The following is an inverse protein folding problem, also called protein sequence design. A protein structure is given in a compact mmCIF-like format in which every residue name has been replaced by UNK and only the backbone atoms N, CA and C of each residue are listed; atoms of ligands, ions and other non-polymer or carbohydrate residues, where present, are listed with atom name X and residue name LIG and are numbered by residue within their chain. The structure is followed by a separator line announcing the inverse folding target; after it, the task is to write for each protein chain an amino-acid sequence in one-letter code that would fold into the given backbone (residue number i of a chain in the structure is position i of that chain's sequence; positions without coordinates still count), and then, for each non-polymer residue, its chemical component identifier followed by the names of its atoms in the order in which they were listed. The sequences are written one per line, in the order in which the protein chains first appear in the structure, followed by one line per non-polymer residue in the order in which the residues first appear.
data_IF_496060474941
#
_entry.id   IF_496060474941
#
_cell.length_a   1.000
_cell.length_b   1.000
_cell.length_c   1.000
_cell.angle_alpha   90.00
_cell.angle_beta   90.00
_cell.angle_gamma   90.00
#
_symmetry.space_group_name_H-M   'P 1'
#
loop_
_entity.id
_entity.type
_entity.pdbx_description
1 polymer ?
#
# COMPACT_ATOMS: atom_id res chain seq x y z
N UNK A 1 -3.94 -8.54 -3.75
CA UNK A 1 -4.01 -9.92 -4.18
C UNK A 1 -4.19 -9.68 -5.63
N UNK A 2 -5.20 -9.98 -6.55
CA UNK A 2 -5.35 -10.39 -7.36
C UNK A 2 -4.89 -9.15 -8.56
N UNK A 3 -5.26 -7.92 -8.51
CA UNK A 3 -4.26 -6.83 -9.28
C UNK A 3 -2.96 -6.91 -9.48
N UNK A 4 -2.16 -7.16 -8.50
CA UNK A 4 -0.35 -6.83 -8.51
C UNK A 4 -0.20 -8.43 -8.30
N UNK A 5 -1.08 -9.69 -8.52
CA UNK A 5 -0.48 -10.94 -9.26
C UNK A 5 -0.16 -10.74 -10.56
N UNK A 6 -1.68 -10.33 -11.15
CA UNK A 6 -2.25 -10.36 -12.38
C UNK A 6 -1.36 -9.04 -13.54
N UNK A 7 -0.73 -8.30 -12.70
CA UNK A 7 -0.40 -6.76 -13.27
C UNK A 7 0.53 -6.08 -12.18
N UNK A 8 1.71 -7.14 -12.04
CA UNK A 8 2.90 -6.66 -10.84
C UNK A 8 3.50 -5.15 -11.55
N UNK A 9 3.31 -4.81 -12.57
CA UNK A 9 4.20 -3.01 -12.92
C UNK A 9 3.06 -1.96 -12.11
N UNK A 10 1.89 -2.48 -12.14
CA UNK A 10 1.05 -1.42 -11.18
C UNK A 10 1.67 -1.29 -10.36
N UNK A 11 2.54 -1.20 -9.49
CA UNK A 11 3.39 -1.27 -8.16
C UNK A 11 4.08 0.76 -8.58
N UNK A 12 4.55 0.61 -9.65
CA UNK A 12 5.01 1.91 -10.03
C UNK A 12 4.35 3.11 -10.53
N UNK A 13 2.90 2.96 -10.67
CA UNK A 13 2.35 4.03 -10.55
C UNK A 13 2.39 4.91 -9.59
N UNK A 14 2.31 6.16 -10.48
CA UNK A 14 2.08 7.72 -9.66
C UNK A 14 0.68 8.16 -9.13
N UNK A 15 0.84 8.51 -8.00
CA UNK A 15 -0.11 9.11 -7.51
C UNK A 15 -0.17 10.63 -7.25
N UNK A 16 -1.06 11.23 -8.19
CA UNK A 16 -0.65 12.50 -8.18
C UNK A 16 -1.67 13.00 -6.79
N UNK A 17 -1.41 13.78 -5.45
CA UNK A 17 -2.05 14.05 -4.48
C UNK A 17 -2.14 14.98 -4.12
N UNK A 18 -3.71 15.92 -4.67
CA UNK A 18 -3.99 17.52 -4.14
C UNK A 18 -4.38 17.06 -2.60
N UNK A 19 -3.74 18.12 -1.59
CA UNK A 19 -3.68 18.94 -0.26
C UNK A 19 -4.76 19.88 -0.51
N UNK A 20 -6.19 20.28 -0.98
CA UNK A 20 -7.05 21.06 -0.71
C UNK A 20 -7.79 21.44 0.01
N UNK A 21 -8.15 22.50 0.57
CA UNK A 21 -8.85 23.46 1.43
C UNK A 21 -10.23 24.41 0.98
N UNK A 22 -11.24 24.36 1.61
CA UNK A 22 -12.65 24.86 1.32
C UNK A 22 -12.33 25.85 2.21
N UNK A 23 -12.12 27.54 1.66
CA UNK A 23 -13.04 28.93 2.50
C UNK A 23 -14.12 29.19 1.84
N UNK A 24 -15.08 29.28 2.40
CA UNK A 24 -16.53 29.49 2.16
C UNK A 24 -16.45 28.68 0.71
N UNK A 25 -17.10 29.84 -0.66
CA UNK A 25 -17.17 29.17 -1.64
C UNK A 25 -15.25 28.89 -2.42
N UNK A 26 -14.82 29.30 -2.33
CA UNK A 26 -13.50 29.18 -2.40
C UNK A 26 -12.33 28.14 -2.46
N UNK A 27 -12.38 27.37 -3.69
CA UNK A 27 -11.37 26.28 -3.17
C UNK A 27 -9.96 26.85 -3.78
N UNK A 28 -9.31 26.28 -2.58
CA UNK A 28 -7.45 26.42 -2.59
C UNK A 28 -6.66 25.05 -2.82
N UNK A 29 -6.20 24.43 -3.53
CA UNK A 29 -4.82 24.07 -3.39
C UNK A 29 -3.64 24.50 -2.42
N UNK A 30 -3.66 23.69 -1.29
CA UNK A 30 -2.54 23.94 -0.54
C UNK A 30 -1.46 23.15 -0.72
N UNK A 31 -1.75 22.00 -0.74
CA UNK A 31 -0.61 21.07 -1.31
C UNK A 31 -0.52 20.45 -2.95
N UNK A 32 0.66 20.02 -3.36
CA UNK A 32 0.53 18.85 -4.59
C UNK A 32 1.72 18.07 -4.24
N UNK A 33 1.43 16.57 -4.15
CA UNK A 33 2.59 15.86 -4.03
C UNK A 33 2.43 14.34 -5.05
N UNK A 34 3.73 14.53 -5.78
CA UNK A 34 3.87 13.07 -6.81
C UNK A 34 4.18 11.42 -6.12
N UNK A 35 3.37 10.64 -5.65
CA UNK A 35 3.75 9.58 -4.61
C UNK A 35 3.77 8.01 -5.46
N UNK A 36 4.33 7.55 -4.77
CA UNK A 36 4.23 5.65 -4.88
C UNK A 36 3.06 5.27 -3.79
N UNK A 37 2.39 4.55 -3.74
CA UNK A 37 1.72 3.39 -2.75
C UNK A 37 2.04 3.32 -1.80
N UNK A 38 3.77 2.45 -1.50
CA UNK A 38 4.36 2.14 -0.50
C UNK A 38 4.74 3.67 -0.07
N UNK A 39 5.18 5.21 -0.56
CA UNK A 39 5.49 6.21 0.57
C UNK A 39 4.27 6.95 1.22
N UNK A 40 2.89 6.27 1.11
CA UNK A 40 1.76 7.10 1.35
C UNK A 40 1.23 5.84 2.52
N UNK A 41 1.61 4.57 2.29
CA UNK A 41 1.11 3.44 3.19
C UNK A 41 2.04 2.95 4.46
N UNK A 42 2.12 2.63 5.38
CA UNK A 42 2.54 1.71 6.53
C UNK A 42 1.96 0.79 7.04
N UNK A 43 2.91 0.83 7.98
CA UNK A 43 2.27 -0.37 9.62
C UNK A 43 0.88 0.36 10.08
N UNK A 44 0.65 -0.36 11.26
CA UNK A 44 -0.58 0.10 12.16
C UNK A 44 -0.42 -0.79 12.91
N UNK A 45 -0.81 -0.87 14.74
CA UNK A 45 -1.29 -1.54 16.08
C UNK A 45 -1.51 -2.74 15.55
N UNK A 46 -2.38 -2.63 14.55
CA UNK A 46 -3.44 -4.24 14.52
C UNK A 46 -2.62 -4.77 13.08
N UNK A 47 -2.15 -4.27 11.95
CA UNK A 47 -1.71 -4.99 10.74
C UNK A 47 -0.49 -4.61 10.38
N UNK A 48 0.02 -5.10 9.70
CA UNK A 48 1.54 -5.13 8.97
C UNK A 48 1.30 -3.83 8.13
N UNK A 49 0.50 -3.92 6.98
CA UNK A 49 -0.08 -3.02 6.69
C UNK A 49 -1.01 -2.75 6.34
N UNK A 50 -1.58 -1.46 7.13
CA UNK A 50 -2.90 -0.64 7.26
C UNK A 50 -4.16 -0.71 6.57
N UNK A 51 -4.80 -1.10 7.32
CA UNK A 51 -6.23 -0.96 6.34
C UNK A 51 -7.47 -0.74 7.76
N UNK A 52 -8.40 -0.46 6.73
CA UNK A 52 -10.13 -0.33 6.99
C UNK A 52 -10.57 -1.60 7.36
N UNK A 53 -10.56 -2.41 8.60
CA UNK A 53 -11.32 -3.22 9.23
C UNK A 53 -13.33 -2.88 9.57
N UNK A 54 -13.73 -3.80 9.24
CA UNK A 54 -15.21 -3.58 9.06
C UNK A 54 -16.06 -4.86 9.43
N UNK A 55 -16.26 -4.88 11.06
CA UNK A 55 -16.92 -6.74 11.02
C UNK A 55 -15.76 -7.69 10.91
N UNK A 56 -14.79 -7.38 11.21
CA UNK A 56 -13.29 -8.41 11.48
C UNK A 56 -12.65 -8.73 9.83
N UNK A 57 -13.85 -7.91 8.56
CA UNK A 57 -13.55 -8.13 7.44
C UNK A 57 -12.40 -6.77 6.88
N UNK A 58 -11.05 -7.14 6.28
CA UNK A 58 -10.38 -5.81 5.49
C UNK A 58 -11.40 -5.89 4.40
N UNK A 59 -11.56 -4.61 4.66
CA UNK A 59 -11.93 -4.05 2.86
C UNK A 59 -10.93 -2.78 2.18
N UNK A 60 -10.14 -2.26 2.67
CA UNK A 60 -9.27 -1.01 2.46
C UNK A 60 -8.17 -1.13 2.79
N UNK A 61 -6.56 -0.53 1.62
CA UNK A 61 -5.87 -0.23 2.46
C UNK A 61 -6.09 1.51 2.53
N UNK A 62 -5.60 1.54 3.95
CA UNK A 62 -5.28 3.14 4.46
C UNK A 62 -4.34 3.79 4.18
N UNK A 63 -4.03 5.10 3.90
CA UNK A 63 -2.57 5.57 4.29
C UNK A 63 -2.18 5.63 5.36
N UNK A 64 -1.12 6.27 6.00
CA UNK A 64 -0.56 7.15 6.80
C UNK A 64 -0.32 8.54 7.00
N UNK A 65 -0.41 9.33 8.16
CA UNK A 65 -0.48 10.61 7.63
C UNK A 65 1.64 11.15 7.37
N UNK A 66 1.60 10.91 5.90
CA UNK A 66 2.67 10.38 5.15
C UNK A 66 3.10 11.80 5.34
N UNK A 67 2.33 12.93 5.02
CA UNK A 67 2.75 14.36 4.94
C UNK A 67 2.88 14.75 6.07
N UNK A 68 3.01 14.49 7.42
CA UNK A 68 3.15 14.74 8.85
C UNK A 68 3.91 14.13 9.34
N UNK A 69 5.73 13.45 9.22
CA UNK A 69 6.24 12.00 9.32
C UNK A 69 6.80 12.38 10.72
N UNK A 70 7.18 13.88 11.25
CA UNK A 70 7.79 14.09 12.68
C UNK A 70 6.56 13.57 13.94
N UNK A 71 5.21 14.01 13.72
CA UNK A 71 4.13 13.67 14.76
C UNK A 71 3.66 12.25 14.68
N UNK A 72 4.32 11.48 13.20
CA UNK A 72 3.61 9.81 13.07
C UNK A 72 4.04 8.58 13.65
N UNK A 73 3.32 7.98 14.34
CA UNK A 73 3.77 6.50 15.20
C UNK A 73 4.79 5.79 13.93
N UNK A 74 3.42 5.68 13.07
CA UNK A 74 3.94 4.54 12.04
C UNK A 74 4.25 5.41 10.43
N UNK A 75 5.20 5.27 10.70
CA UNK A 75 5.96 6.09 9.51
C UNK A 75 5.70 5.45 7.58
N UNK A 76 5.49 6.00 6.96
CA UNK A 76 5.23 5.06 5.37
C UNK A 76 6.39 3.93 5.12
N UNK A 77 6.19 3.44 4.17
CA UNK A 77 7.77 2.03 3.50
C UNK A 77 7.97 2.93 2.75
N UNK A 78 9.78 2.61 3.02
CA UNK A 78 10.88 2.97 2.45
C UNK A 78 11.01 2.16 0.94
N UNK A 79 10.08 0.91 0.43
CA UNK A 79 10.34 0.38 -0.70
C UNK A 79 8.85 -0.24 -1.48
N UNK A 80 8.65 -0.69 -2.46
CA UNK A 80 8.00 -1.50 -3.26
C UNK A 80 8.14 -2.96 -2.06
N UNK A 81 9.19 -3.14 -1.90
CA UNK A 81 9.60 -4.39 -1.59
C UNK A 81 8.86 -4.67 -0.17
N UNK A 82 9.11 -3.52 0.70
CA UNK A 82 8.34 -3.67 2.30
C UNK A 82 7.32 -3.53 2.07
N UNK A 83 6.60 -2.71 1.55
CA UNK A 83 4.90 -2.58 0.91
C UNK A 83 4.44 -4.32 0.78
N UNK A 84 4.83 -4.85 -0.02
CA UNK A 84 4.73 -6.17 -0.79
C UNK A 84 4.82 -7.33 0.63
N UNK A 85 5.98 -6.92 1.33
CA UNK A 85 5.98 -7.98 2.59
C UNK A 85 5.20 -7.50 3.61
N UNK A 86 4.72 -6.45 3.76
CA UNK A 86 3.32 -5.89 4.49
C UNK A 86 2.16 -6.36 4.21
N UNK A 87 2.12 -6.43 2.78
CA UNK A 87 1.01 -6.93 2.25
C UNK A 87 0.73 -8.52 2.28
N UNK A 88 1.30 -9.15 2.06
CA UNK A 88 1.85 -10.54 2.36
C UNK A 88 1.54 -11.43 3.76
N UNK A 89 1.79 -10.32 4.75
CA UNK A 89 2.19 -9.98 6.43
C UNK A 89 0.52 -10.45 6.29
N UNK A 90 -0.53 -9.22 6.20
CA UNK A 90 -1.68 -9.19 5.71
C UNK A 90 -2.39 -10.15 5.74
N UNK A 91 -2.04 -11.30 4.47
CA UNK A 91 -2.73 -11.96 3.74
C UNK A 91 -2.29 -12.94 4.64
N UNK A 92 -1.51 -13.49 5.41
CA UNK A 92 -1.02 -14.31 6.34
C UNK A 92 -2.20 -14.12 7.72
N UNK A 93 -2.21 -12.66 8.23
CA UNK A 93 -3.03 -12.86 9.72
C UNK A 93 -4.47 -12.90 8.79
N UNK A 94 -4.97 -12.50 8.17
CA UNK A 94 -6.59 -12.41 7.65
C UNK A 94 -6.89 -13.77 7.78
N UNK A 95 -7.84 -14.58 8.53
CA UNK A 95 -8.45 -15.25 8.90
C UNK A 95 -9.32 -15.73 7.45
N UNK A 96 -9.51 -15.04 6.48
CA UNK A 96 -10.25 -15.25 5.06
C UNK A 96 -9.48 -15.63 4.31
N UNK A 97 -8.13 -15.29 4.16
CA UNK A 97 -6.41 -15.89 3.38
C UNK A 97 -6.15 -16.45 3.64
N UNK A 98 -5.46 -16.96 5.02
CA UNK A 98 -4.52 -17.41 5.56
C UNK A 98 -4.17 -18.69 5.36
N UNK A 99 -5.03 -19.37 5.32
CA UNK A 99 -5.65 -20.79 4.69
C UNK A 99 -5.26 -21.12 3.13
N UNK A 100 -5.60 -19.93 2.26
CA UNK A 100 -5.49 -19.95 1.08
C UNK A 100 -4.07 -20.74 0.26
N UNK A 101 -3.96 -21.60 -0.45
CA UNK A 101 -2.90 -22.08 -0.72
C UNK A 101 -1.96 -20.85 -1.39
N UNK A 102 -2.57 -20.08 -2.06
CA UNK A 102 -1.97 -19.01 -2.99
C UNK A 102 -1.04 -18.30 -2.25
N UNK A 103 -1.77 -18.19 -0.98
CA UNK A 103 -1.04 -17.14 0.22
C UNK A 103 0.15 -17.70 0.32
N UNK A 104 0.35 -18.74 0.25
CA UNK A 104 2.14 -19.60 0.63
C UNK A 104 2.99 -19.03 -0.58
N UNK A 105 2.86 -18.64 -1.96
CA UNK A 105 3.44 -18.58 -3.06
C UNK A 105 3.27 -16.92 -3.65
N UNK A 106 2.62 -16.51 -3.19
CA UNK A 106 1.70 -14.99 -3.38
C UNK A 106 3.33 -13.98 -4.08
N UNK A 107 3.78 -13.78 -2.96
CA UNK A 107 4.85 -12.75 -2.93
C UNK A 107 6.17 -12.80 -3.88
N UNK A 108 6.46 -14.46 -3.94
CA UNK A 108 7.05 -15.05 -4.67
C UNK A 108 6.43 -14.39 -6.71
N UNK A 109 5.38 -14.75 -6.35
CA UNK A 109 4.91 -15.02 -7.90
C UNK A 109 4.72 -13.63 -8.43
N UNK A 110 4.46 -12.63 -7.47
CA UNK A 110 4.46 -10.90 -7.20
C UNK A 110 5.72 -10.75 -8.03
N UNK A 111 6.69 -10.92 -7.05
CA UNK A 111 8.05 -10.52 -7.61
C UNK A 111 8.90 -11.26 -8.97
N UNK A 112 8.64 -12.05 -8.87
CA UNK A 112 8.54 -12.75 -9.99
C UNK A 112 8.18 -12.06 -11.52
N UNK A 113 7.21 -12.46 -11.35
CA UNK A 113 5.94 -11.29 -12.48
C UNK A 113 6.42 -9.77 -12.59
N UNK A 114 6.59 -9.25 -11.62
CA UNK A 114 7.50 -7.75 -11.41
C UNK A 114 8.55 -7.59 -12.73
N UNK A 115 9.36 -8.56 -12.24
CA UNK A 115 11.11 -8.66 -12.73
C UNK A 115 10.58 -9.36 -14.51
N UNK A 116 9.87 -10.23 -14.71
CA UNK A 116 9.51 -10.39 -16.23
C UNK A 116 8.56 -9.15 -16.84
N UNK A 117 7.87 -8.60 -16.27
CA UNK A 117 7.11 -7.38 -16.90
C UNK A 117 8.20 -6.03 -16.89
N UNK A 118 8.81 -5.86 -16.27
CA UNK A 118 9.28 -4.29 -15.78
C UNK A 118 11.29 -4.81 -16.47
N UNK A 119 12.02 -5.97 -16.23
CA UNK A 119 13.12 -6.03 -16.82
C UNK A 119 14.14 -5.80 -15.37
N UNK A 120 13.45 -5.08 -14.07
CA UNK A 120 13.87 -4.58 -12.74
C UNK A 120 13.44 -5.46 -11.83
N UNK A 121 14.66 -5.39 -11.22
CA UNK A 121 14.65 -5.92 -9.44
C UNK A 121 13.12 -5.15 -8.23
N UNK A 122 12.73 -5.51 -7.74
CA UNK A 122 12.28 -4.80 -6.56
C UNK A 122 13.31 -4.79 -5.46
N UNK A 123 13.11 -3.07 -5.83
CA UNK A 123 14.09 -2.52 -4.36
C UNK A 123 12.73 -2.30 -3.69
#
# INVERSE_FOLDING_TARGET
RRSVLAHPYRLDSNYLIIGYRMTGNSLEIADVWLKKVWEITGPSEDWPLKCQVKQGEVVNIRPVKWYNTERTTYKPFNSALEFLNAFDGNQRQWTRTERDAITSTWLRNVIKGYKAATGRDLT
#
